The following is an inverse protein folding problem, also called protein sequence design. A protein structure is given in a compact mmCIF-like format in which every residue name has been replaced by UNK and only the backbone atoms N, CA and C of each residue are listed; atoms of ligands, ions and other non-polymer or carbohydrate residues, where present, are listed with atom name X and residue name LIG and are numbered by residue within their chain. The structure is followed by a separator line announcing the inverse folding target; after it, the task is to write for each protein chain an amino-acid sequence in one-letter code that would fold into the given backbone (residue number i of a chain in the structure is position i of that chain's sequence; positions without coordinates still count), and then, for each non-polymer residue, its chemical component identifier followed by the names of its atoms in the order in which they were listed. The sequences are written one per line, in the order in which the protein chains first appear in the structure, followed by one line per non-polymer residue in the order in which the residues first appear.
data_IF_455544811911
#
_entry.id   IF_455544811911
#
_cell.length_a   1.000
_cell.length_b   1.000
_cell.length_c   1.000
_cell.angle_alpha   90.00
_cell.angle_beta   90.00
_cell.angle_gamma   90.00
#
_symmetry.space_group_name_H-M   'P 1'
#
loop_
_entity.id
_entity.type
_entity.pdbx_description
1 polymer ?
#
# COMPACT_ATOMS: atom_id res chain seq x y z
N UNK A 1 -51.15 -5.13 -68.11
CA UNK A 1 -50.47 -4.39 -67.94
C UNK A 1 -49.60 -4.52 -66.68
N UNK A 2 -48.06 -5.36 -67.04
CA UNK A 2 -46.49 -5.28 -66.09
C UNK A 2 -47.19 -5.82 -65.04
N UNK A 3 -47.60 -7.57 -63.81
CA UNK A 3 -46.43 -8.21 -64.18
C UNK A 3 -45.42 -8.43 -63.00
N UNK A 4 -45.79 -9.22 -62.28
CA UNK A 4 -44.54 -9.93 -61.30
C UNK A 4 -44.71 -9.18 -59.72
N UNK A 5 -44.86 -10.45 -59.02
CA UNK A 5 -44.63 -11.52 -58.49
C UNK A 5 -43.52 -11.86 -57.60
N UNK A 6 -43.72 -12.46 -56.58
CA UNK A 6 -42.64 -13.27 -55.45
C UNK A 6 -41.18 -12.43 -54.84
N UNK A 7 -40.81 -12.81 -53.51
CA UNK A 7 -41.66 -13.20 -52.66
C UNK A 7 -40.00 -13.24 -51.58
N UNK A 8 -39.93 -13.64 -50.10
CA UNK A 8 -38.52 -14.39 -49.42
C UNK A 8 -37.56 -13.82 -48.77
N UNK A 9 -37.76 -13.45 -47.34
CA UNK A 9 -36.56 -13.96 -46.34
C UNK A 9 -35.30 -13.73 -46.58
N UNK A 10 -34.87 -12.74 -45.46
CA UNK A 10 -33.65 -11.94 -44.17
C UNK A 10 -32.77 -12.57 -45.45
N UNK A 11 -31.05 -11.43 -44.28
CA UNK A 11 -30.92 -11.79 -42.94
C UNK A 11 -30.17 -10.57 -42.99
N UNK A 12 -29.87 -10.41 -41.82
CA UNK A 12 -28.69 -9.88 -41.12
C UNK A 12 -27.97 -8.92 -41.18
N UNK A 13 -28.03 -7.59 -40.89
CA UNK A 13 -26.56 -6.44 -40.56
C UNK A 13 -26.02 -5.96 -39.36
N UNK A 14 -25.46 -6.14 -38.94
CA UNK A 14 -25.31 -5.77 -37.53
C UNK A 14 -24.12 -4.33 -37.68
N UNK A 15 -24.61 -3.35 -37.91
CA UNK A 15 -23.60 -2.50 -37.96
C UNK A 15 -23.25 -2.02 -36.34
N UNK A 16 -21.96 -2.09 -36.37
CA UNK A 16 -20.79 -1.95 -35.19
C UNK A 16 -20.19 -0.19 -35.94
N UNK A 17 -21.38 0.61 -35.15
CA UNK A 17 -20.45 2.16 -35.34
C UNK A 17 -19.32 1.88 -34.12
N UNK A 18 -18.34 1.49 -34.56
CA UNK A 18 -16.95 2.03 -33.81
C UNK A 18 -16.94 3.74 -33.70
N UNK A 19 -16.46 4.20 -32.81
CA UNK A 19 -16.11 5.12 -32.32
C UNK A 19 -14.51 5.51 -32.51
N UNK A 20 -14.44 6.13 -33.61
CA UNK A 20 -12.95 6.27 -34.81
C UNK A 20 -11.95 7.35 -33.01
N UNK A 21 -11.13 6.54 -33.26
CA UNK A 21 -9.34 7.21 -32.90
C UNK A 21 -9.14 9.02 -32.83
N UNK A 22 -10.23 9.50 -32.36
CA UNK A 22 -10.06 11.63 -32.27
C UNK A 22 -9.81 11.93 -32.08
N UNK A 23 -10.07 11.48 -30.19
CA UNK A 23 -9.80 12.49 -29.03
C UNK A 23 -8.45 13.12 -28.98
N UNK A 24 -7.37 12.14 -29.57
CA UNK A 24 -5.87 12.44 -28.66
C UNK A 24 -5.49 13.34 -29.10
N UNK A 25 -5.49 13.72 -30.86
CA UNK A 25 -5.12 14.88 -31.63
C UNK A 25 -5.30 16.17 -30.58
N UNK A 26 -6.51 16.23 -30.21
CA UNK A 26 -6.73 17.92 -29.78
C UNK A 26 -5.67 18.21 -28.37
N UNK A 27 -5.17 16.97 -27.72
CA UNK A 27 -3.96 17.37 -26.27
C UNK A 27 -2.35 17.50 -27.60
N UNK A 28 -2.28 17.00 -28.29
CA UNK A 28 -1.17 16.64 -29.05
C UNK A 28 -1.36 18.27 -29.74
N UNK A 29 -2.48 18.95 -30.26
CA UNK A 29 -2.19 20.33 -30.54
C UNK A 29 -2.08 21.26 -29.83
N UNK A 30 -2.72 21.37 -28.18
CA UNK A 30 -2.41 21.89 -27.56
C UNK A 30 -0.69 22.37 -27.19
N UNK A 31 -0.15 20.97 -27.21
CA UNK A 31 1.16 20.95 -26.65
C UNK A 31 2.39 21.73 -27.89
N UNK A 32 1.52 21.31 -29.03
CA UNK A 32 2.42 22.22 -29.98
C UNK A 32 2.07 23.49 -29.78
N UNK A 33 1.21 24.46 -29.66
CA UNK A 33 0.55 25.52 -29.47
C UNK A 33 1.46 26.33 -27.95
N UNK A 34 1.96 25.31 -26.98
CA UNK A 34 2.51 25.14 -26.29
C UNK A 34 4.24 26.03 -26.29
N UNK A 35 4.33 25.03 -27.47
CA UNK A 35 6.08 25.15 -27.32
C UNK A 35 5.88 26.26 -28.63
N UNK A 36 5.36 26.32 -29.29
CA UNK A 36 5.78 27.99 -30.30
C UNK A 36 5.46 29.04 -29.31
N UNK A 37 4.76 29.09 -28.22
CA UNK A 37 4.94 30.27 -26.91
C UNK A 37 5.95 30.73 -26.50
N UNK A 38 6.75 29.66 -26.79
CA UNK A 38 7.93 29.07 -25.51
C UNK A 38 9.40 29.80 -26.17
N UNK A 39 9.53 30.43 -27.38
CA UNK A 39 10.76 31.04 -27.96
C UNK A 39 10.48 32.28 -27.84
N UNK A 40 9.96 33.04 -27.30
CA UNK A 40 10.01 34.56 -26.21
C UNK A 40 9.39 34.81 -25.29
N UNK A 41 10.64 34.86 -24.21
CA UNK A 41 10.28 35.72 -23.38
C UNK A 41 10.96 34.74 -21.62
N UNK A 42 12.72 35.39 -22.00
CA UNK A 42 13.76 34.85 -20.59
C UNK A 42 13.32 35.46 -19.40
N UNK A 43 12.35 34.86 -18.64
CA UNK A 43 12.45 34.89 -17.16
C UNK A 43 11.44 33.83 -16.60
N UNK A 44 12.41 32.52 -16.40
CA UNK A 44 12.01 31.53 -15.27
C UNK A 44 11.45 31.64 -14.19
N UNK A 45 10.86 32.30 -13.59
CA UNK A 45 10.67 32.19 -12.57
C UNK A 45 10.98 31.21 -11.71
N UNK A 46 11.84 31.42 -10.82
CA UNK A 46 12.21 30.57 -9.79
C UNK A 46 11.11 29.51 -9.43
N UNK A 47 10.91 28.08 -8.95
CA UNK A 47 10.36 27.20 -8.49
C UNK A 47 9.51 28.21 -6.94
N UNK A 48 8.61 27.83 -7.21
CA UNK A 48 7.75 28.96 -5.60
C UNK A 48 8.14 28.27 -4.60
N UNK A 49 8.37 28.82 -3.75
CA UNK A 49 9.32 28.76 -2.56
C UNK A 49 7.65 28.01 -2.10
N UNK A 50 7.99 26.53 -1.65
CA UNK A 50 6.87 25.21 -1.20
C UNK A 50 5.60 26.12 0.15
N UNK A 51 6.48 27.21 0.82
CA UNK A 51 5.92 28.15 1.44
C UNK A 51 4.49 29.30 1.06
N UNK A 52 5.07 29.53 -0.11
CA UNK A 52 3.79 30.13 -0.96
C UNK A 52 2.63 29.33 -1.67
N UNK A 53 2.65 28.02 -1.91
CA UNK A 53 1.47 27.40 -1.97
C UNK A 53 0.99 26.38 -0.74
N UNK A 54 1.17 26.87 0.24
CA UNK A 54 0.44 26.30 1.55
C UNK A 54 -1.01 26.36 1.33
N UNK A 55 -2.05 25.26 1.52
CA UNK A 55 -3.31 25.71 1.05
C UNK A 55 -3.94 26.12 2.34
N UNK A 56 -4.84 27.20 1.92
CA UNK A 56 -5.72 28.13 2.86
C UNK A 56 -5.91 27.51 3.92
N UNK A 57 -5.99 25.72 4.46
CA UNK A 57 -6.43 25.56 5.81
C UNK A 57 -5.05 24.81 6.81
N UNK A 58 -3.72 25.00 6.06
CA UNK A 58 -2.54 25.30 6.60
C UNK A 58 -2.23 26.62 7.02
N UNK A 59 -2.60 27.82 5.91
CA UNK A 59 -2.51 29.09 6.88
C UNK A 59 -3.60 29.26 7.66
N UNK A 60 -4.81 28.88 7.84
CA UNK A 60 -5.52 29.01 8.94
C UNK A 60 -5.17 28.37 10.04
N UNK A 61 -4.43 27.12 10.08
CA UNK A 61 -3.57 26.66 10.89
C UNK A 61 -3.12 27.32 11.64
N UNK A 62 -1.87 28.06 11.19
CA UNK A 62 -0.71 28.60 11.43
C UNK A 62 -1.13 30.24 11.94
N UNK A 63 -2.37 30.71 11.55
CA UNK A 63 -2.89 32.02 12.17
C UNK A 63 -3.58 31.67 13.60
N UNK A 64 -4.13 30.39 14.16
CA UNK A 64 -5.02 29.95 14.99
C UNK A 64 -3.58 29.44 16.06
N UNK A 65 -2.36 28.76 15.78
CA UNK A 65 -0.92 28.81 15.98
C UNK A 65 -0.36 29.90 16.52
N UNK A 66 -0.51 31.04 16.01
CA UNK A 66 -0.54 32.77 16.12
C UNK A 66 -0.96 33.22 17.19
N UNK A 67 -2.24 32.73 17.80
CA UNK A 67 -3.36 33.33 18.54
C UNK A 67 -2.61 32.26 19.96
N UNK A 68 -2.16 31.21 19.91
CA UNK A 68 -1.43 30.51 21.03
C UNK A 68 -0.20 30.55 21.33
N UNK A 69 0.25 31.28 20.74
CA UNK A 69 1.65 31.73 20.88
C UNK A 69 1.99 33.30 21.45
N UNK A 70 0.80 34.36 21.17
CA UNK A 70 0.52 35.97 21.51
C UNK A 70 0.04 35.63 23.23
N UNK A 71 -0.61 34.27 23.25
CA UNK A 71 -1.24 33.65 24.42
C UNK A 71 -0.17 33.36 25.63
N UNK A 72 1.18 32.98 24.94
CA UNK A 72 2.31 32.68 25.96
C UNK A 72 2.20 30.64 25.86
N UNK A 73 0.89 30.43 24.71
CA UNK A 73 0.87 28.71 24.97
C UNK A 73 1.54 27.67 23.63
N UNK A 74 2.92 28.16 23.93
CA UNK A 74 3.83 27.14 22.97
C UNK A 74 3.90 25.65 22.36
N UNK A 75 3.38 25.27 23.47
CA UNK A 75 3.36 23.58 22.90
C UNK A 75 1.62 23.35 22.35
N UNK A 76 0.81 24.13 22.86
CA UNK A 76 -0.35 24.41 21.91
C UNK A 76 -0.45 24.60 20.38
N UNK A 77 0.52 26.09 20.19
CA UNK A 77 0.56 26.75 18.81
C UNK A 77 1.27 25.19 18.36
N UNK A 78 2.43 24.86 18.69
CA UNK A 78 3.76 23.57 18.22
C UNK A 78 2.63 22.41 17.57
N UNK A 79 1.54 22.02 18.55
CA UNK A 79 0.01 21.27 18.17
C UNK A 79 -0.51 21.05 17.41
N UNK A 80 -1.22 22.44 16.69
CA UNK A 80 -1.84 23.07 16.03
C UNK A 80 -1.02 23.09 14.97
N UNK A 81 0.21 23.64 14.47
CA UNK A 81 1.20 23.41 13.37
C UNK A 81 1.65 22.49 12.68
N UNK A 82 1.24 21.12 13.89
CA UNK A 82 1.83 19.69 13.11
C UNK A 82 0.72 19.06 13.16
N UNK A 83 -0.50 19.72 13.23
CA UNK A 83 -1.78 18.57 13.69
C UNK A 83 -2.38 17.74 11.92
N UNK A 84 -2.02 18.40 10.73
CA UNK A 84 -2.33 18.10 9.56
C UNK A 84 -1.14 16.67 9.06
N UNK A 85 -0.38 16.76 9.47
CA UNK A 85 1.38 15.65 9.67
C UNK A 85 0.83 14.61 10.46
N UNK A 86 0.18 14.65 12.00
CA UNK A 86 0.50 13.93 12.62
C UNK A 86 -0.74 13.11 12.64
N UNK A 87 -2.05 13.81 12.22
CA UNK A 87 -3.17 13.49 11.82
C UNK A 87 -3.00 11.86 10.67
N UNK A 88 -1.86 12.11 9.92
CA UNK A 88 -1.12 11.21 9.06
C UNK A 88 -0.15 9.72 9.60
N UNK A 89 -0.57 8.67 8.81
CA UNK A 89 0.57 7.87 9.53
C UNK A 89 2.01 8.23 8.67
N UNK A 90 3.21 8.20 9.48
CA UNK A 90 4.00 8.01 9.47
C UNK A 90 4.88 7.97 7.47
N UNK A 91 4.03 6.51 7.29
CA UNK A 91 4.21 6.24 6.27
C UNK A 91 3.62 6.79 4.85
N UNK A 92 2.36 7.18 5.29
CA UNK A 92 1.17 8.06 4.31
C UNK A 92 2.04 9.32 4.21
N UNK A 93 2.55 9.97 4.90
CA UNK A 93 3.30 11.65 5.02
C UNK A 93 4.19 11.31 4.17
N UNK A 94 5.18 10.35 4.38
CA UNK A 94 6.65 10.37 3.43
C UNK A 94 5.97 10.05 1.89
N UNK A 95 4.92 8.96 1.76
CA UNK A 95 4.32 8.81 -0.13
C UNK A 95 3.64 10.53 -0.38
N UNK A 96 2.71 10.98 0.38
CA UNK A 96 2.62 12.27 0.10
C UNK A 96 3.56 13.44 -0.36
N UNK A 97 5.00 13.37 0.51
CA UNK A 97 5.85 14.14 0.01
C UNK A 97 6.25 13.61 -0.97
N UNK A 98 6.63 12.46 -1.38
CA UNK A 98 7.43 12.30 -2.79
C UNK A 98 6.73 12.52 -4.09
N UNK A 99 4.84 12.82 -3.78
CA UNK A 99 4.02 12.88 -4.81
C UNK A 99 4.04 14.45 -4.89
N UNK A 100 4.07 15.28 -3.80
CA UNK A 100 4.68 16.39 -3.49
C UNK A 100 5.61 16.72 -4.37
N UNK A 101 6.52 16.49 -4.22
CA UNK A 101 8.16 16.54 -5.37
C UNK A 101 7.96 16.02 -6.46
N UNK A 102 7.62 14.74 -6.89
CA UNK A 102 7.05 14.72 -8.58
C UNK A 102 5.74 15.62 -8.98
N UNK A 103 5.04 15.95 -8.46
CA UNK A 103 4.59 16.76 -9.60
C UNK A 103 4.98 18.13 -9.41
N UNK A 104 5.90 19.06 -8.03
CA UNK A 104 6.43 20.05 -8.63
C UNK A 104 7.76 20.03 -9.97
N UNK A 105 8.21 19.01 -9.64
CA UNK A 105 9.62 18.80 -10.37
C UNK A 105 8.52 18.83 -12.05
N UNK A 106 7.29 17.89 -12.17
CA UNK A 106 6.32 18.39 -13.26
C UNK A 106 6.03 19.34 -14.09
N UNK A 107 5.62 20.42 -12.82
CA UNK A 107 4.85 21.52 -12.86
C UNK A 107 5.89 22.68 -13.50
N UNK A 108 6.99 22.68 -12.71
CA UNK A 108 7.96 23.23 -12.96
C UNK A 108 8.94 23.37 -14.39
N UNK A 109 8.26 22.48 -15.40
CA UNK A 109 8.39 22.94 -16.90
C UNK A 109 7.65 23.31 -17.98
N UNK A 110 6.48 24.32 -16.95
CA UNK A 110 4.99 24.57 -17.59
C UNK A 110 5.51 26.46 -17.74
N UNK A 111 6.13 26.40 -17.07
CA UNK A 111 6.55 28.11 -17.12
C UNK A 111 5.02 29.28 -16.29
N UNK A 112 4.28 28.46 -16.02
CA UNK A 112 3.07 29.41 -15.33
C UNK A 112 3.03 29.73 -14.39
N UNK A 113 1.92 30.54 -14.25
CA UNK A 113 1.80 31.50 -13.15
C UNK A 113 0.96 30.27 -11.99
N UNK A 114 1.08 30.71 -10.96
CA UNK A 114 1.03 30.06 -9.57
C UNK A 114 -1.08 29.84 -10.22
N UNK A 115 -1.89 30.72 -10.30
CA UNK A 115 -3.10 31.01 -10.53
C UNK A 115 -3.65 29.73 -11.40
N UNK A 116 -2.53 29.05 -12.12
CA UNK A 116 -2.65 27.83 -13.03
C UNK A 116 -2.85 26.20 -12.53
N UNK A 117 -2.24 26.17 -10.69
CA UNK A 117 -2.06 25.45 -10.15
C UNK A 117 -3.43 24.86 -10.19
N UNK A 118 -4.39 24.58 -10.15
CA UNK A 118 -5.59 23.81 -10.34
C UNK A 118 -5.49 23.02 -11.69
N UNK A 119 -5.51 23.60 -12.32
CA UNK A 119 -5.51 23.44 -13.74
C UNK A 119 -4.37 22.16 -14.06
N UNK A 120 -3.04 22.74 -13.60
CA UNK A 120 -1.76 22.24 -13.39
C UNK A 120 -1.82 20.32 -12.93
N UNK A 121 -2.75 20.78 -11.93
CA UNK A 121 -2.99 19.23 -10.86
C UNK A 121 -3.99 18.44 -11.93
N UNK A 122 -4.83 18.78 -12.61
CA UNK A 122 -5.49 18.33 -13.38
C UNK A 122 -4.96 17.74 -14.95
N UNK A 123 -3.66 18.14 -15.23
CA UNK A 123 -2.78 18.26 -16.58
C UNK A 123 -2.16 16.78 -15.63
N UNK A 124 -1.74 17.07 -14.61
CA UNK A 124 -0.46 15.94 -14.02
C UNK A 124 -1.06 14.72 -13.85
N UNK A 125 -2.39 14.66 -13.55
CA UNK A 125 -3.60 13.64 -13.50
C UNK A 125 -3.44 13.08 -14.82
N UNK A 126 -3.64 13.64 -15.66
CA UNK A 126 -3.74 13.24 -16.97
C UNK A 126 -2.66 12.76 -17.65
N UNK A 127 -1.55 12.79 -17.26
CA UNK A 127 0.07 12.55 -17.75
C UNK A 127 0.19 11.05 -16.71
N UNK A 128 -0.38 11.26 -15.43
CA UNK A 128 -0.04 10.20 -14.56
C UNK A 128 -1.10 8.51 -15.33
N UNK A 129 -2.15 9.16 -16.12
CA UNK A 129 -2.99 8.18 -16.71
C UNK A 129 -2.69 7.95 -18.15
N UNK A 130 -1.89 8.73 -19.00
CA UNK A 130 -1.18 8.46 -20.12
C UNK A 130 0.19 7.44 -20.13
N UNK A 131 1.02 7.82 -18.48
CA UNK A 131 1.66 6.68 -18.88
C UNK A 131 1.70 5.12 -17.65
N UNK A 132 0.16 4.95 -17.92
CA UNK A 132 -0.61 3.89 -17.21
C UNK A 132 -0.36 3.87 -15.57
N UNK A 133 -0.16 4.81 -15.18
CA UNK A 133 -0.15 4.56 -13.58
C UNK A 133 -1.05 5.35 -12.97
N UNK A 134 -2.22 4.12 -13.18
CA UNK A 134 -3.46 4.11 -12.83
C UNK A 134 -3.53 4.02 -11.63
N UNK A 135 -3.19 2.92 -11.04
CA UNK A 135 -3.18 2.12 -9.74
C UNK A 135 -2.99 3.17 -8.64
N UNK A 136 -2.17 4.27 -8.67
CA UNK A 136 -1.74 5.09 -7.92
C UNK A 136 -2.95 6.39 -7.99
N UNK A 137 -3.37 6.80 -8.83
CA UNK A 137 -3.93 7.88 -9.32
C UNK A 137 -4.68 8.35 -7.81
N UNK A 138 -5.65 7.47 -7.42
CA UNK A 138 -6.21 8.14 -6.02
C UNK A 138 -5.46 8.32 -4.87
N UNK A 139 -3.74 7.79 -4.86
CA UNK A 139 -2.96 8.33 -3.45
C UNK A 139 -2.60 10.00 -4.24
N UNK A 140 -2.18 9.47 -5.42
CA UNK A 140 -1.55 11.14 -6.08
C UNK A 140 -2.72 12.21 -5.86
N UNK A 141 -4.47 11.90 -6.21
CA UNK A 141 -5.07 13.47 -6.01
C UNK A 141 -5.25 13.39 -4.17
N UNK A 142 -5.64 12.37 -3.55
CA UNK A 142 -5.26 12.42 -1.79
C UNK A 142 -4.15 13.30 -1.44
N UNK A 143 -2.66 13.25 -1.66
CA UNK A 143 -1.76 13.91 -1.55
C UNK A 143 -1.71 15.16 -2.18
N UNK A 144 -2.00 15.85 -3.63
CA UNK A 144 -2.18 16.79 -3.64
C UNK A 144 -2.87 17.28 -2.65
N UNK A 145 -4.42 17.26 -2.44
CA UNK A 145 -5.45 17.63 -2.10
C UNK A 145 -4.71 18.32 -0.44
N UNK A 146 -4.08 16.88 0.30
CA UNK A 146 -3.29 17.38 1.64
C UNK A 146 -2.40 18.50 1.58
N UNK A 147 -2.20 18.56 0.51
CA UNK A 147 -0.62 19.96 0.37
C UNK A 147 -1.53 21.36 -0.53
N UNK A 148 -1.81 21.11 -1.36
CA UNK A 148 -2.50 22.44 -2.34
C UNK A 148 -3.95 22.23 -2.06
N UNK A 149 -4.75 21.43 -1.31
CA UNK A 149 -6.18 21.95 -0.80
C UNK A 149 -7.23 21.83 -1.82
N UNK A 150 -8.21 21.70 -1.25
CA UNK A 150 -9.58 21.09 -2.60
C UNK A 150 -9.78 22.23 -3.67
N UNK A 151 -9.58 21.40 -4.63
CA UNK A 151 -10.15 21.97 -5.69
C UNK A 151 -11.11 22.64 -5.86
N UNK A 152 -11.24 24.30 -6.57
CA UNK A 152 -12.67 24.89 -7.50
C UNK A 152 -13.69 23.78 -7.68
N UNK A 153 -14.93 24.00 -7.88
CA UNK A 153 -15.88 22.71 -8.20
C UNK A 153 -15.19 22.39 -9.82
N UNK A 154 -15.37 23.76 -10.83
CA UNK A 154 -15.03 22.82 -12.39
C UNK A 154 -13.81 21.78 -12.63
N UNK A 155 -12.75 22.40 -11.91
CA UNK A 155 -11.35 21.82 -11.90
C UNK A 155 -11.90 20.11 -11.06
N UNK A 156 -12.45 19.90 -10.14
CA UNK A 156 -12.69 19.03 -9.29
C UNK A 156 -14.09 18.04 -10.05
N UNK A 157 -14.91 18.53 -11.32
CA UNK A 157 -15.79 18.09 -11.56
C UNK A 157 -14.71 17.53 -13.20
N UNK A 158 -13.52 18.10 -13.83
CA UNK A 158 -12.54 17.37 -14.52
C UNK A 158 -12.07 16.49 -13.99
N UNK A 159 -11.39 16.60 -12.58
CA UNK A 159 -10.62 15.90 -12.07
C UNK A 159 -11.42 14.39 -12.04
N UNK A 160 -12.28 13.72 -11.65
CA UNK A 160 -13.03 13.15 -11.37
C UNK A 160 -13.71 12.30 -12.69
N UNK A 161 -13.95 13.41 -14.03
CA UNK A 161 -14.00 12.54 -15.13
C UNK A 161 -13.06 11.98 -15.74
N UNK A 162 -11.26 12.36 -15.47
CA UNK A 162 -10.13 11.92 -15.64
C UNK A 162 -9.94 10.76 -14.58
N UNK A 163 -10.53 10.47 -13.65
CA UNK A 163 -10.01 9.35 -12.70
C UNK A 163 -11.39 8.81 -13.23
N UNK A 164 -12.41 8.87 -13.44
CA UNK A 164 -13.45 7.94 -13.75
C UNK A 164 -13.08 7.26 -15.33
N UNK A 165 -13.23 7.75 -16.19
CA UNK A 165 -12.13 7.30 -17.49
C UNK A 165 -11.10 6.58 -17.71
N UNK A 166 -9.80 6.86 -16.25
CA UNK A 166 -8.90 5.64 -16.16
C UNK A 166 -9.28 4.54 -15.50
N UNK A 167 -10.38 4.18 -14.85
CA UNK A 167 -10.90 3.46 -14.35
C UNK A 167 -11.66 2.55 -15.26
N UNK A 168 -11.89 2.87 -16.10
CA UNK A 168 -13.04 2.36 -17.27
C UNK A 168 -11.76 1.73 -17.99
N UNK A 169 -11.02 2.05 -18.24
CA UNK A 169 -9.81 2.06 -19.65
C UNK A 169 -9.33 0.69 -18.86
N UNK A 170 -8.77 0.50 -17.41
CA UNK A 170 -8.30 -0.19 -17.06
C UNK A 170 -8.42 -1.52 -16.84
N UNK A 171 -7.67 -2.25 -17.52
CA UNK A 171 -7.97 -3.65 -17.20
C UNK A 171 -8.64 -4.14 -15.90
N UNK A 172 -9.41 -5.76 -15.61
CA UNK A 172 -9.78 -5.80 -14.66
C UNK A 172 -8.52 -5.86 -13.79
N UNK A 173 -8.60 -5.60 -12.29
CA UNK A 173 -7.74 -5.83 -11.19
C UNK A 173 -7.04 -7.30 -11.22
N UNK A 174 -6.09 -7.30 -12.08
CA UNK A 174 -5.57 -9.31 -11.72
C UNK A 174 -5.05 -9.11 -10.76
N UNK A 175 -5.79 -10.05 -9.20
CA UNK A 175 -5.88 -10.30 -8.27
C UNK A 175 -4.57 -11.58 -8.23
N UNK A 176 -3.63 -11.14 -7.75
CA UNK A 176 -2.41 -12.27 -7.24
C UNK A 176 -3.22 -13.39 -6.62
N UNK A 177 -2.33 -14.86 -7.14
CA UNK A 177 -2.58 -15.88 -6.52
C UNK A 177 -1.96 -15.49 -4.48
N UNK A 178 -3.31 -16.22 -4.14
CA UNK A 178 -2.24 -16.26 -2.65
C UNK A 178 -1.43 -17.16 -2.56
N UNK A 179 -0.88 -17.68 -1.48
CA UNK A 179 0.05 -18.50 -0.73
C UNK A 179 -0.67 -19.29 -0.50
N UNK A 180 -0.27 -20.83 -0.89
CA UNK A 180 -1.05 -22.11 -0.25
C UNK A 180 0.19 -22.86 0.80
N UNK A 181 -0.37 -24.16 1.62
CA UNK A 181 0.20 -24.54 2.35
C UNK A 181 1.69 -25.39 1.49
N UNK A 182 0.68 -25.76 -0.17
CA UNK A 182 1.99 -26.53 -0.65
C UNK A 182 3.10 -25.88 -0.95
N UNK A 183 3.00 -24.35 -1.00
CA UNK A 183 4.34 -23.50 -1.39
C UNK A 183 4.90 -23.49 -0.14
N UNK A 184 4.43 -23.18 0.71
CA UNK A 184 5.17 -23.21 2.12
C UNK A 184 6.23 -24.43 2.21
N UNK A 185 5.30 -25.72 2.18
CA UNK A 185 5.84 -26.63 2.52
C UNK A 185 7.01 -27.07 1.44
N UNK A 186 7.19 -26.53 -0.08
CA UNK A 186 8.30 -26.53 -1.02
C UNK A 186 9.61 -25.97 -0.28
N UNK A 187 9.26 -24.79 0.12
CA UNK A 187 9.97 -23.75 1.02
C UNK A 187 10.66 -24.41 1.82
N UNK A 188 10.05 -25.25 2.90
CA UNK A 188 10.50 -26.14 4.17
C UNK A 188 11.35 -26.78 3.86
N UNK A 189 10.98 -27.60 2.89
CA UNK A 189 11.78 -28.93 2.08
C UNK A 189 13.19 -28.84 1.97
N UNK A 190 13.31 -27.20 0.77
CA UNK A 190 13.94 -26.91 -0.20
C UNK A 190 15.20 -26.27 1.19
N UNK A 191 14.86 -25.51 2.45
CA UNK A 191 15.68 -25.09 3.58
C UNK A 191 15.91 -26.34 4.25
N UNK A 192 15.57 -27.49 4.51
CA UNK A 192 15.82 -28.08 5.18
C UNK A 192 17.09 -29.73 4.43
N UNK A 193 16.63 -29.13 2.81
CA UNK A 193 17.85 -30.00 2.47
C UNK A 193 19.40 -29.21 2.10
N UNK A 194 18.79 -27.50 2.38
CA UNK A 194 19.83 -26.98 1.66
C UNK A 194 21.09 -26.94 2.94
N UNK A 195 20.10 -26.67 3.97
CA UNK A 195 20.80 -27.24 5.69
C UNK A 195 22.00 -25.83 5.68
N UNK A 196 21.93 -24.50 5.26
CA UNK A 196 22.20 -23.47 5.42
C UNK A 196 21.37 -22.41 6.34
N UNK A 197 22.35 -21.74 7.58
CA UNK A 197 21.85 -21.10 8.25
C UNK A 197 21.34 -19.79 7.69
N UNK A 198 21.36 -19.30 6.34
CA UNK A 198 20.80 -18.47 5.63
C UNK A 198 19.40 -18.71 4.69
N UNK A 199 19.04 -19.96 4.56
CA UNK A 199 17.84 -20.75 3.75
C UNK A 199 16.90 -20.90 5.21
N UNK A 200 17.26 -21.71 6.27
CA UNK A 200 16.40 -22.13 7.62
C UNK A 200 16.11 -20.60 8.12
N UNK A 201 16.61 -19.51 8.15
CA UNK A 201 16.36 -18.16 8.90
C UNK A 201 14.91 -18.03 7.99
N UNK A 202 15.31 -18.02 6.38
CA UNK A 202 14.60 -17.52 5.01
C UNK A 202 13.31 -18.10 5.00
N UNK A 203 13.43 -19.60 5.46
CA UNK A 203 12.04 -20.30 5.22
C UNK A 203 11.19 -20.25 6.99
N UNK A 204 12.12 -19.57 7.94
CA UNK A 204 10.93 -19.64 9.00
C UNK A 204 10.67 -18.57 8.79
N UNK A 205 11.05 -17.60 8.20
CA UNK A 205 10.57 -15.98 8.25
C UNK A 205 9.20 -16.46 7.39
N UNK A 206 9.42 -16.87 6.29
CA UNK A 206 8.11 -17.17 5.43
C UNK A 206 7.00 -17.91 6.04
N UNK A 207 7.56 -19.28 6.89
CA UNK A 207 6.66 -20.38 7.60
C UNK A 207 5.98 -19.32 8.72
N UNK A 208 6.53 -18.81 9.62
CA UNK A 208 5.83 -17.50 10.32
C UNK A 208 4.83 -16.34 9.69
N UNK A 209 5.37 -15.76 8.82
CA UNK A 209 4.53 -15.02 7.81
C UNK A 209 3.17 -15.59 7.83
N UNK A 210 3.09 -16.95 6.96
CA UNK A 210 1.98 -17.91 7.09
C UNK A 210 1.18 -18.29 7.93
N UNK A 211 2.01 -18.51 8.68
CA UNK A 211 1.19 -19.85 10.13
C UNK A 211 0.43 -18.31 10.96
N UNK A 212 1.39 -17.42 11.40
CA UNK A 212 0.66 -15.81 11.96
C UNK A 212 -0.10 -15.21 11.23
N UNK A 213 0.14 -15.42 9.92
CA UNK A 213 -1.03 -14.24 9.24
C UNK A 213 -0.20 -12.47 9.63
N UNK A 214 1.09 -12.59 9.68
CA UNK A 214 1.98 -11.36 9.82
C UNK A 214 2.33 -10.98 8.49
N UNK A 215 2.17 -9.45 8.46
CA UNK A 215 2.85 -8.08 7.49
C UNK A 215 4.37 -8.47 7.52
N UNK A 216 4.90 -7.63 6.59
CA UNK A 216 6.29 -7.70 6.58
C UNK A 216 6.19 -6.94 7.49
N UNK A 217 5.43 -5.70 7.45
CA UNK A 217 5.74 -4.41 9.06
C UNK A 217 5.93 -4.98 10.16
N UNK A 218 4.93 -5.97 10.68
CA UNK A 218 4.79 -6.71 11.75
C UNK A 218 6.06 -7.83 11.83
N UNK A 219 6.46 -8.37 11.10
CA UNK A 219 6.97 -9.51 11.11
C UNK A 219 8.58 -8.74 11.30
N UNK A 220 8.88 -7.79 10.64
CA UNK A 220 10.31 -6.43 10.77
C UNK A 220 10.36 -6.62 12.45
N UNK A 221 9.36 -6.55 13.11
CA UNK A 221 9.40 -5.86 14.93
C UNK A 221 9.40 -6.69 15.47
N UNK A 222 9.17 -8.30 15.07
CA UNK A 222 9.16 -9.41 16.49
C UNK A 222 10.42 -9.63 17.19
N UNK A 223 10.15 -9.68 18.48
CA UNK A 223 11.31 -10.03 19.43
C UNK A 223 11.18 -11.73 19.88
N UNK A 224 12.31 -11.93 20.28
CA UNK A 224 12.61 -13.36 20.87
C UNK A 224 11.31 -13.19 22.10
N UNK A 225 11.16 -12.21 22.99
CA UNK A 225 10.26 -12.18 23.73
C UNK A 225 9.05 -12.20 23.65
N UNK A 226 8.44 -11.99 22.73
CA UNK A 226 6.97 -11.85 21.85
C UNK A 226 6.55 -13.18 21.35
N UNK A 227 7.62 -14.11 21.52
CA UNK A 227 7.02 -15.46 21.23
C UNK A 227 7.32 -16.71 22.26
N UNK A 228 6.34 -17.10 22.87
CA UNK A 228 6.03 -18.30 23.94
C UNK A 228 5.61 -19.67 23.75
N UNK A 229 6.19 -20.25 23.88
CA UNK A 229 5.72 -22.13 23.72
C UNK A 229 5.22 -22.23 24.84
N UNK A 230 3.50 -22.78 24.47
CA UNK A 230 2.16 -23.00 25.41
C UNK A 230 2.43 -24.94 25.31
N UNK A 231 2.93 -25.32 24.60
CA UNK A 231 2.76 -26.68 24.02
C UNK A 231 4.18 -27.11 23.15
N UNK A 232 4.03 -28.62 23.53
CA UNK A 232 5.53 -29.29 22.67
C UNK A 232 4.81 -28.70 20.80
N UNK A 233 4.19 -28.06 20.32
CA UNK A 233 3.83 -27.96 18.75
C UNK A 233 3.20 -26.89 18.70
N UNK A 234 3.11 -26.02 20.07
CA UNK A 234 2.13 -24.58 20.20
C UNK A 234 2.83 -23.17 20.55
N UNK A 235 3.19 -22.17 19.35
CA UNK A 235 3.33 -21.00 20.04
C UNK A 235 2.40 -19.98 20.03
N UNK A 236 2.58 -19.15 20.91
CA UNK A 236 1.84 -17.58 20.99
C UNK A 236 2.84 -16.66 20.66
N UNK A 237 2.11 -15.88 19.31
CA UNK A 237 3.37 -14.43 19.02
C UNK A 237 2.58 -13.73 19.61
N UNK A 238 3.04 -12.41 20.03
CA UNK A 238 2.87 -11.13 20.63
C UNK A 238 2.74 -10.07 19.40
N UNK A 239 1.78 -9.31 19.03
CA UNK A 239 1.80 -8.81 18.06
C UNK A 239 2.05 -7.06 18.68
N UNK A 240 3.46 -6.59 19.34
CA UNK A 240 3.02 -4.92 19.40
C UNK A 240 2.32 -3.93 18.86
N UNK A 241 2.14 -4.12 17.65
CA UNK A 241 1.54 -2.61 16.53
C UNK A 241 1.34 -3.59 15.57
N UNK A 242 -0.06 -3.25 15.10
CA UNK A 242 -0.26 -3.54 13.52
C UNK A 242 -1.16 -2.16 12.68
N UNK A 243 -0.93 -2.36 11.70
CA UNK A 243 -1.58 -1.58 10.72
C UNK A 243 -2.97 -0.73 11.57
N UNK A 244 -3.61 -1.34 11.81
CA UNK A 244 -4.59 -1.53 11.77
C UNK A 244 -5.39 -1.26 14.13
N UNK A 245 -4.17 -1.08 14.42
CA UNK A 245 -4.60 -1.49 15.90
C UNK A 245 -3.75 0.21 15.79
N UNK A 246 -5.08 1.22 15.81
CA UNK A 246 -4.66 2.55 16.12
C UNK A 246 -4.65 2.95 17.77
N UNK A 247 -5.15 1.94 18.67
CA UNK A 247 -4.94 2.68 20.22
C UNK A 247 -3.53 1.93 20.71
N UNK A 248 -3.06 1.26 19.52
CA UNK A 248 -1.86 0.11 20.20
C UNK A 248 -2.16 -0.88 21.31
N UNK A 249 -3.23 -1.26 21.39
CA UNK A 249 -3.54 -2.65 22.32
C UNK A 249 -2.84 -3.54 22.08
N UNK A 250 -2.00 -4.24 21.07
CA UNK A 250 -1.42 -5.16 20.79
C UNK A 250 -2.83 -6.39 20.12
N UNK A 251 -2.13 -7.53 19.83
CA UNK A 251 -2.70 -8.62 19.73
C UNK A 251 -2.43 -9.73 20.09
N UNK A 252 -2.28 -10.79 20.15
CA UNK A 252 -1.74 -12.53 20.56
C UNK A 252 -2.40 -13.11 19.30
N UNK A 253 -1.48 -14.30 18.51
CA UNK A 253 -1.89 -15.42 17.72
C UNK A 253 -0.98 -16.29 18.24
N UNK A 254 -2.18 -17.66 18.33
CA UNK A 254 -1.74 -18.91 18.67
C UNK A 254 -1.47 -19.20 17.15
N UNK A 255 -0.62 -20.44 17.18
CA UNK A 255 -0.77 -20.94 16.01
C UNK A 255 -0.01 -22.61 16.36
N UNK A 256 0.43 -23.43 15.38
CA UNK A 256 0.90 -25.12 15.98
C UNK A 256 1.45 -25.04 14.38
N UNK A 257 2.23 -25.87 14.57
CA UNK A 257 3.25 -26.38 14.00
C UNK A 257 3.59 -27.99 13.98
N UNK A 258 3.21 -28.30 12.95
CA UNK A 258 3.09 -30.24 12.71
C UNK A 258 4.56 -30.27 11.29
N UNK A 259 4.98 -31.82 11.49
CA UNK A 259 5.57 -32.30 10.69
C UNK A 259 6.83 -31.46 10.49
N UNK A 260 7.17 -31.55 9.29
CA UNK A 260 8.76 -30.31 8.26
C UNK A 260 8.91 -29.17 9.04
N UNK A 261 7.58 -28.57 9.08
CA UNK A 261 7.34 -26.91 9.56
C UNK A 261 7.94 -26.92 11.12
N UNK A 262 7.65 -28.00 12.08
CA UNK A 262 7.91 -28.05 13.40
C UNK A 262 9.57 -28.14 13.02
N UNK A 263 10.25 -29.36 12.52
CA UNK A 263 11.49 -29.49 11.69
C UNK A 263 12.33 -27.88 12.10
N UNK A 264 12.09 -27.44 10.69
CA UNK A 264 12.81 -26.87 10.39
C UNK A 264 12.42 -25.53 12.03
N UNK A 265 11.55 -25.20 11.82
CA UNK A 265 11.48 -24.16 13.68
C UNK A 265 12.05 -25.11 14.37
N UNK A 266 12.65 -25.89 14.83
CA UNK A 266 12.89 -26.12 15.86
C UNK A 266 14.96 -26.22 15.84
N UNK A 267 15.19 -26.81 14.25
CA UNK A 267 16.39 -26.03 14.10
C UNK A 267 16.46 -24.52 14.30
N UNK A 268 15.51 -23.34 13.33
CA UNK A 268 15.83 -21.98 13.55
C UNK A 268 15.97 -21.87 15.10
N UNK A 269 14.99 -22.06 15.71
CA UNK A 269 15.18 -22.08 17.11
C UNK A 269 16.59 -21.94 18.35
N UNK A 270 17.47 -22.99 17.64
CA UNK A 270 18.90 -23.17 18.12
C UNK A 270 19.50 -22.05 17.70
N UNK A 271 19.05 -20.95 16.67
CA UNK A 271 19.85 -19.85 16.38
C UNK A 271 18.97 -18.27 16.54
N UNK A 272 17.82 -18.51 17.73
CA UNK A 272 17.58 -16.97 17.69
C UNK A 272 18.44 -16.46 19.23
N UNK A 273 18.15 -15.38 18.93
CA UNK A 273 19.22 -14.87 20.21
C UNK A 273 19.16 -14.80 21.28
N UNK A 274 19.98 -14.54 22.67
CA UNK A 274 19.24 -14.90 23.82
C UNK A 274 19.09 -13.66 24.61
N UNK A 275 19.24 -12.69 24.29
CA UNK A 275 18.46 -11.38 24.83
C UNK A 275 17.10 -11.35 24.19
N UNK A 276 15.68 -11.70 24.92
CA UNK A 276 14.49 -12.21 24.72
C UNK A 276 13.98 -10.03 23.91
N UNK A 277 14.94 -9.19 23.85
CA UNK A 277 14.71 -7.66 23.52
C UNK A 277 15.10 -7.72 22.11
N UNK A 278 15.77 -8.75 21.51
CA UNK A 278 16.37 -8.77 20.48
C UNK A 278 15.40 -9.31 19.21
N UNK A 279 15.59 -9.30 18.05
CA UNK A 279 14.87 -8.73 16.78
C UNK A 279 15.23 -10.40 16.26
N UNK A 280 13.78 -11.14 16.42
CA UNK A 280 14.35 -12.67 15.50
C UNK A 280 14.97 -12.55 14.28
N UNK A 281 14.92 -11.92 13.48
CA UNK A 281 15.43 -11.76 12.02
C UNK A 281 16.50 -11.09 11.83
N UNK A 282 16.76 -9.89 12.90
CA UNK A 282 18.22 -9.53 13.06
C UNK A 282 19.40 -10.14 13.13
N UNK A 283 20.72 -9.83 11.94
CA UNK A 283 21.47 -10.40 11.91
C UNK A 283 22.34 -10.19 13.33
N UNK A 284 22.26 -8.94 14.45
CA UNK A 284 23.07 -8.56 14.90
C UNK A 284 22.29 -6.89 15.46
N UNK A 285 21.79 -6.73 14.86
CA UNK A 285 21.46 -4.85 15.21
C UNK A 285 20.40 -4.42 16.82
N UNK A 286 20.26 -3.84 17.50
CA UNK A 286 19.33 -3.18 18.19
C UNK A 286 18.47 -2.93 17.86
N UNK A 287 18.34 -2.26 16.29
CA UNK A 287 17.56 -1.89 15.31
C UNK A 287 16.73 -3.14 14.58
N UNK A 288 15.48 -2.99 14.19
CA UNK A 288 14.41 -4.01 13.63
C UNK A 288 15.06 -3.98 11.75
N UNK A 289 15.07 -4.97 11.35
CA UNK A 289 15.41 -5.17 10.15
C UNK A 289 14.26 -4.11 9.13
N UNK A 290 14.99 -4.04 8.27
CA UNK A 290 13.86 -2.79 7.08
C UNK A 290 13.34 -3.67 6.73
N UNK A 291 11.83 -3.71 5.87
CA UNK A 291 10.75 -3.99 5.20
C UNK A 291 11.69 -4.37 4.08
N UNK A 292 12.51 -3.61 3.38
CA UNK A 292 12.64 -3.75 2.15
C UNK A 292 13.67 -4.87 2.07
N UNK A 293 14.58 -5.00 3.21
CA UNK A 293 15.75 -6.50 3.40
C UNK A 293 14.86 -7.44 3.44
N UNK A 294 13.72 -7.63 4.90
CA UNK A 294 12.87 -8.89 5.04
C UNK A 294 12.33 -9.21 3.52
N UNK A 295 11.39 -8.05 2.46
CA UNK A 295 10.75 -8.46 1.18
C UNK A 295 12.08 -8.91 0.38
N UNK A 296 13.22 -8.55 0.22
CA UNK A 296 14.24 -8.82 -0.88
C UNK A 296 14.93 -10.40 -0.52
N UNK A 297 14.75 -10.57 1.05
CA UNK A 297 15.35 -11.98 1.45
C UNK A 297 14.31 -13.14 0.86
N UNK A 298 13.16 -12.53 1.80
CA UNK A 298 11.56 -13.48 0.81
C UNK A 298 11.62 -13.86 -0.62
N UNK A 299 11.90 -12.92 -1.37
CA UNK A 299 12.05 -12.74 -2.94
C UNK A 299 12.87 -14.10 -3.06
N UNK A 300 14.31 -13.79 -2.79
CA UNK A 300 15.37 -14.47 -2.68
C UNK A 300 15.20 -15.97 -2.13
N UNK A 301 14.56 -16.52 -1.08
CA UNK A 301 14.17 -17.73 -0.82
C UNK A 301 13.25 -18.41 -1.64
N UNK A 302 12.22 -17.43 -2.17
CA UNK A 302 10.80 -17.82 -3.12
C UNK A 302 12.12 -18.79 -4.30
N UNK A 303 12.71 -17.78 -4.97
CA UNK A 303 13.35 -17.81 -6.22
C UNK A 303 13.82 -19.02 -6.16
N UNK A 304 14.65 -19.34 -5.15
CA UNK A 304 15.88 -20.44 -4.94
C UNK A 304 15.05 -21.44 -4.90
N UNK A 305 13.81 -21.60 -4.21
CA UNK A 305 12.97 -22.42 -3.94
C UNK A 305 11.93 -23.14 -5.17
N UNK A 306 12.48 -22.59 -6.47
CA UNK A 306 11.97 -22.49 -7.28
C UNK A 306 10.44 -21.96 -7.59
N UNK A 307 9.80 -21.06 -6.89
CA UNK A 307 8.52 -20.65 -7.20
C UNK A 307 8.50 -19.05 -7.48
N UNK A 308 9.78 -19.13 -8.25
CA UNK A 308 9.49 -17.37 -9.29
C UNK A 308 8.45 -17.80 -10.34
N UNK A 309 8.02 -18.52 -11.01
CA UNK A 309 7.15 -18.17 -11.95
C UNK A 309 6.09 -17.80 -11.67
N UNK A 310 4.85 -18.90 -10.55
CA UNK A 310 4.75 -18.70 -9.79
C UNK A 310 4.43 -17.33 -9.17
N UNK A 311 3.21 -16.09 -9.27
CA UNK A 311 3.17 -14.51 -9.02
C UNK A 311 2.85 -14.87 -8.27
N UNK A 312 3.00 -15.45 -6.72
CA UNK A 312 2.43 -15.89 -5.67
C UNK A 312 3.27 -14.57 -4.55
N UNK A 313 2.76 -13.10 -5.48
CA UNK A 313 3.03 -12.14 -4.60
C UNK A 313 2.64 -12.11 -3.25
N UNK A 314 1.65 -13.02 -2.89
CA UNK A 314 1.65 -12.90 -1.62
C UNK A 314 2.16 -13.14 -0.45
N UNK A 315 3.62 -13.51 -1.15
CA UNK A 315 4.73 -13.45 -0.06
C UNK A 315 5.42 -11.98 -0.67
N UNK A 316 5.61 -11.75 -1.97
CA UNK A 316 6.35 -10.59 -2.05
C UNK A 316 5.59 -9.40 -2.35
N UNK A 317 4.39 -9.44 -1.71
CA UNK A 317 3.86 -8.09 -1.64
C UNK A 317 2.21 -8.29 -0.81
N UNK A 318 3.56 -9.24 0.99
CA UNK A 318 2.83 -9.18 2.07
C UNK A 318 2.30 -7.72 2.89
N UNK A 319 2.20 -6.58 2.00
CA UNK A 319 1.75 -5.32 2.47
C UNK A 319 0.62 -5.60 1.73
N UNK A 320 -0.28 -6.27 0.91
CA UNK A 320 -1.79 -6.14 0.20
C UNK A 320 -2.79 -7.04 0.74
N UNK A 321 -2.06 -8.05 0.91
CA UNK A 321 -2.78 -9.52 0.67
C UNK A 321 -3.28 -9.76 2.30
N UNK A 322 -2.84 -8.99 3.31
CA UNK A 322 -4.11 -8.89 4.39
C UNK A 322 -4.66 -7.96 4.52
N UNK A 323 -5.30 -7.23 3.47
CA UNK A 323 -6.72 -5.93 3.69
C UNK A 323 -7.85 -7.10 3.43
N UNK A 324 -7.70 -8.17 3.03
CA UNK A 324 -9.04 -9.21 2.62
C UNK A 324 -9.47 -10.29 3.52
N UNK A 325 -8.82 -10.30 4.79
CA UNK A 325 -9.66 -11.55 6.11
C UNK A 325 -9.85 -10.76 7.07
N UNK A 326 -9.43 -9.69 6.91
CA UNK A 326 -9.90 -8.75 8.25
C UNK A 326 -11.45 -8.61 8.55
N UNK A 327 -12.02 -8.88 7.34
CA UNK A 327 -13.83 -8.14 8.01
C UNK A 327 -14.19 -9.63 7.85
N UNK A 328 -14.16 -10.71 8.12
CA UNK A 328 -15.45 -11.91 8.50
C UNK A 328 -14.38 -13.00 9.27
N UNK A 329 -13.64 -12.66 10.32
CA UNK A 329 -13.44 -13.21 11.56
C UNK A 329 -13.84 -13.32 12.73
N UNK A 330 -14.57 -12.58 12.51
CA UNK A 330 -15.34 -12.74 14.49
C UNK A 330 -15.85 -14.17 14.20
N UNK A 331 -15.81 -14.93 15.42
CA UNK A 331 -16.20 -16.56 15.64
C UNK A 331 -14.65 -17.28 15.54
N UNK A 332 -13.93 -17.67 16.44
CA UNK A 332 -14.24 -18.79 17.01
C UNK A 332 -12.91 -18.71 17.97
N UNK A 333 -13.06 -17.92 19.48
CA UNK A 333 -12.87 -18.01 20.54
C UNK A 333 -14.00 -18.02 21.70
N UNK A 334 -14.39 -19.34 21.83
CA UNK A 334 -15.08 -19.73 23.17
C UNK A 334 -15.84 -21.36 22.53
N UNK A 335 -15.39 -21.97 23.15
CA UNK A 335 -16.09 -23.50 22.85
C UNK A 335 -15.33 -24.17 24.23
N UNK A 336 -15.70 -24.65 25.08
CA UNK A 336 -15.68 -24.89 26.44
C UNK A 336 -14.92 -26.08 26.17
N UNK A 337 -13.98 -26.85 26.97
CA UNK A 337 -13.84 -27.97 27.91
C UNK A 337 -14.17 -27.67 29.34
N UNK A 338 -14.37 -28.87 30.06
CA UNK A 338 -15.44 -28.45 30.71
C UNK A 338 -14.97 -29.28 32.73
N UNK A 339 -15.99 -29.12 33.34
CA UNK A 339 -15.82 -30.15 34.50
C UNK A 339 -15.58 -29.53 35.26
N UNK A 340 -16.42 -29.34 36.94
CA UNK A 340 -15.97 -29.57 38.29
C UNK A 340 -17.04 -28.18 39.14
N UNK A 341 -18.08 -28.52 39.80
CA UNK A 341 -18.35 -29.23 40.75
C UNK A 341 -20.09 -29.80 41.38
N UNK A 342 -20.37 -31.24 41.54
CA UNK A 342 -21.23 -30.97 42.07
C UNK A 342 -21.82 -30.93 43.59
N UNK A 343 -22.48 -29.88 43.65
CA UNK A 343 -23.29 -29.69 45.08
C UNK A 343 -24.96 -29.94 44.44
N UNK A 344 -25.59 -30.56 45.35
CA UNK A 344 -26.69 -30.17 45.18
C UNK A 344 -27.56 -29.82 46.47
N UNK A 345 -28.90 -29.94 46.39
CA UNK A 345 -29.95 -29.66 47.81
C UNK A 345 -29.77 -28.01 48.19
N UNK A 346 -30.93 -26.97 47.95
CA UNK A 346 -32.57 -27.89 48.20
C UNK A 346 -32.85 -26.65 47.52
#
# INVERSE_FOLDING_TARGET
MVVGILATALPWGFARVVPSIGSVRACVGLWCALEACNESVGNVLPVPRSDRLIDAKRRRAGETAGIAVDAGLKRVAELIESCFDSALAPGTIRIYRRVQEDFLNFIAKFGVPVSALNKLRNVYVAHLIDKNKIRSLGCHVAALAHFFGPLPREDDEILRALVRGAKRTSPPAKHRKKATQKDVDAVISWALQRKTLAAIAGAAMILLAFAAFLRVGELCEIRVSDLSRKGENEWWLTIRKSKTDQERRGSEVAFRLTGPALILWSVFENFLPRNPDQYIFSRSSAHPPTRDTISRRIKRVLKDAGLEHRSCSALEDLPAIITLVGSSISFMASGHFQDCESISVS
#
